data_IF_726949185151
#
_entry.id   IF_726949185151
#
_cell.length_a   1.000
_cell.length_b   1.000
_cell.length_c   1.000
_cell.angle_alpha   90.00
_cell.angle_beta   90.00
_cell.angle_gamma   90.00
#
_symmetry.space_group_name_H-M   'P 1'
#
loop_
_entity.id
_entity.type
_entity.pdbx_description
1 polymer ?
#
# COMPACT_ATOMS: atom_id res chain seq x y z
N UNK A 1 35.83 9.20 6.53
CA UNK A 1 34.69 7.62 6.18
C UNK A 1 34.48 7.90 4.79
N UNK A 2 35.12 6.47 4.19
CA UNK A 2 35.02 6.60 2.67
C UNK A 2 33.82 6.57 2.16
N UNK A 3 33.74 7.12 1.54
CA UNK A 3 32.31 7.21 0.25
C UNK A 3 31.94 5.83 0.19
N UNK A 4 32.89 5.24 -0.11
CA UNK A 4 31.87 3.59 -0.64
C UNK A 4 31.89 3.13 0.44
N UNK A 5 32.65 2.66 1.39
CA UNK A 5 32.69 1.98 2.52
C UNK A 5 31.15 2.57 3.28
N UNK A 6 30.28 3.60 3.22
CA UNK A 6 29.09 4.19 3.69
C UNK A 6 28.05 3.24 3.03
N UNK A 7 28.47 3.27 1.85
CA UNK A 7 27.30 2.41 0.33
C UNK A 7 27.47 0.88 0.90
N UNK A 8 28.31 0.65 0.85
CA UNK A 8 28.69 -1.15 1.34
C UNK A 8 28.76 -1.33 2.67
N UNK A 9 29.05 -0.98 3.87
CA UNK A 9 28.58 -1.37 4.60
C UNK A 9 27.61 -1.91 5.03
N UNK A 10 26.62 -1.05 5.16
CA UNK A 10 25.33 -2.07 5.89
C UNK A 10 24.86 -3.08 4.58
N UNK A 11 25.13 -3.22 3.39
CA UNK A 11 24.69 -4.17 2.83
C UNK A 11 25.54 -5.20 3.07
N UNK A 12 26.75 -5.30 3.41
CA UNK A 12 27.20 -6.65 4.38
C UNK A 12 26.55 -6.90 5.09
N UNK A 13 25.67 -6.81 5.90
CA UNK A 13 24.61 -7.54 6.44
C UNK A 13 23.91 -8.42 5.58
N UNK A 14 23.44 -10.11 6.11
CA UNK A 14 22.20 -10.40 5.30
C UNK A 14 20.62 -9.82 5.66
N UNK A 15 20.69 -8.98 6.85
CA UNK A 15 19.67 -8.91 7.02
C UNK A 15 18.74 -7.76 6.33
N UNK A 16 20.13 -7.00 6.12
CA UNK A 16 19.91 -5.25 5.41
C UNK A 16 19.81 -5.88 3.91
N UNK A 17 20.24 -6.52 3.32
CA UNK A 17 20.13 -6.86 2.14
C UNK A 17 18.65 -7.76 1.86
N UNK A 18 18.30 -8.50 3.00
CA UNK A 18 16.95 -9.19 2.75
C UNK A 18 15.73 -8.31 3.10
N UNK A 19 15.95 -7.06 3.80
CA UNK A 19 14.93 -6.04 4.34
C UNK A 19 14.91 -4.97 3.11
N UNK A 20 15.94 -4.48 2.49
CA UNK A 20 16.02 -4.13 1.29
C UNK A 20 15.43 -4.72 0.34
N UNK A 21 15.64 -5.46 -0.09
CA UNK A 21 14.66 -6.55 -1.35
C UNK A 21 13.43 -6.74 -1.07
N UNK A 22 12.84 -6.82 0.00
CA UNK A 22 11.21 -6.86 0.62
C UNK A 22 10.58 -5.99 0.60
N UNK A 23 11.43 -4.02 1.05
CA UNK A 23 10.93 -2.91 0.85
C UNK A 23 10.94 -2.62 -0.65
N UNK A 24 11.94 -3.11 -1.45
CA UNK A 24 11.54 -2.37 -2.70
C UNK A 24 10.55 -3.44 -3.83
N UNK A 25 10.39 -4.85 -3.50
CA UNK A 25 9.80 -5.22 -4.11
C UNK A 25 7.97 -4.89 -3.48
N UNK A 26 7.79 -5.03 -1.94
CA UNK A 26 6.58 -4.05 -1.54
C UNK A 26 6.36 -2.99 -2.15
N UNK A 27 7.15 -2.13 -2.16
CA UNK A 27 6.82 -0.66 -2.78
C UNK A 27 6.83 -0.41 -4.18
N UNK A 28 7.39 -1.41 -5.14
CA UNK A 28 7.31 -1.41 -6.28
C UNK A 28 5.31 -1.96 -7.12
N UNK A 29 5.17 -3.61 -5.81
CA UNK A 29 3.68 -3.80 -5.72
C UNK A 29 2.40 -2.30 -5.14
N UNK A 30 2.67 -1.88 -4.18
CA UNK A 30 1.86 -0.97 -2.75
C UNK A 30 2.30 0.30 -4.22
N UNK A 31 3.07 1.00 -5.01
CA UNK A 31 3.31 2.07 -6.18
C UNK A 31 2.31 1.62 -7.48
N UNK A 32 2.28 0.98 -7.90
CA UNK A 32 1.30 0.09 -8.88
C UNK A 32 -0.31 -0.33 -8.25
N UNK A 33 -0.42 -0.67 -7.20
CA UNK A 33 -1.56 -0.88 -6.39
C UNK A 33 -1.91 0.82 -5.99
N UNK A 34 -0.81 1.30 -5.84
CA UNK A 34 -1.74 2.99 -4.98
C UNK A 34 -2.00 4.15 -6.34
N UNK A 35 -1.48 3.93 -7.65
CA UNK A 35 -1.76 4.44 -8.54
C UNK A 35 -3.00 4.30 -8.47
N UNK A 36 -3.78 2.87 -8.69
CA UNK A 36 -5.21 3.00 -8.96
C UNK A 36 -5.92 3.01 -7.75
N UNK A 37 -5.30 2.84 -7.09
CA UNK A 37 -6.31 3.66 -4.79
C UNK A 37 -6.49 5.37 -5.16
N UNK A 38 -5.32 5.74 -5.08
CA UNK A 38 -5.40 7.43 -5.20
C UNK A 38 -6.27 8.11 -6.42
N UNK A 39 -5.93 7.33 -7.86
CA UNK A 39 -7.13 7.94 -8.84
C UNK A 39 -8.33 8.06 -8.60
N UNK A 40 -8.52 6.74 -7.96
CA UNK A 40 -9.89 6.42 -7.49
C UNK A 40 -10.66 7.25 -6.49
N UNK A 41 -9.82 7.78 -5.13
CA UNK A 41 -10.23 8.32 -3.75
C UNK A 41 -10.26 7.53 -3.28
N UNK A 42 -9.36 6.44 -2.92
CA UNK A 42 -9.36 5.11 -2.14
C UNK A 42 -8.21 4.91 -0.75
N UNK A 43 -7.47 6.21 -0.56
CA UNK A 43 -6.88 6.26 -0.36
C UNK A 43 -6.83 5.39 1.46
N UNK A 44 -8.52 5.60 1.90
CA UNK A 44 -8.45 5.38 3.09
C UNK A 44 -8.76 4.02 3.18
N UNK A 45 -8.51 3.07 2.21
CA UNK A 45 -8.84 1.42 1.96
C UNK A 45 -8.16 0.67 2.38
N UNK A 46 -6.55 1.64 2.39
CA UNK A 46 -5.24 0.69 2.57
C UNK A 46 -5.55 0.57 4.06
N UNK A 47 -5.74 1.67 4.91
CA UNK A 47 -5.37 1.57 6.11
C UNK A 47 -7.03 0.68 6.86
N UNK A 48 -7.69 0.59 6.60
CA UNK A 48 -9.28 -0.06 6.67
C UNK A 48 -9.12 -1.57 6.48
N UNK A 49 -8.30 -2.08 5.26
CA UNK A 49 -8.16 -3.47 4.94
C UNK A 49 -7.00 -4.00 5.48
N UNK A 50 -6.11 -3.02 6.22
CA UNK A 50 -4.72 -3.82 6.83
C UNK A 50 -5.38 -3.68 8.06
N UNK A 51 -6.01 -3.34 9.12
CA UNK A 51 -6.64 -3.64 9.98
C UNK A 51 -8.07 -4.60 10.36
N UNK A 52 -8.46 -4.58 9.24
CA UNK A 52 -9.65 -5.76 8.86
C UNK A 52 -8.93 -7.24 8.50
N UNK A 53 -7.62 -6.96 8.55
CA UNK A 53 -7.02 -8.75 8.41
C UNK A 53 -6.74 -9.29 10.19
N UNK A 54 -7.01 -8.33 11.02
CA UNK A 54 -6.50 -8.79 12.19
C UNK A 54 -7.42 -9.92 12.42
N UNK A 55 -9.30 -9.77 12.29
CA UNK A 55 -9.90 -10.87 12.99
C UNK A 55 -9.34 -12.57 12.18
N UNK A 56 -9.09 -12.14 10.85
CA UNK A 56 -8.71 -13.77 10.22
C UNK A 56 -7.23 -14.19 10.49
N UNK A 57 -6.20 -13.32 11.17
CA UNK A 57 -4.88 -13.30 11.53
C UNK A 57 -5.00 -14.23 13.55
N UNK A 58 -6.30 -13.50 13.47
CA UNK A 58 -6.74 -14.24 15.21
C UNK A 58 -7.56 -15.69 14.95
N UNK A 59 -8.44 -15.71 13.89
CA UNK A 59 -8.95 -16.71 13.42
C UNK A 59 -7.87 -18.06 13.34
N UNK A 60 -6.83 -17.73 12.09
CA UNK A 60 -5.98 -18.58 11.61
C UNK A 60 -4.62 -19.02 13.11
N UNK A 61 -5.01 -18.47 13.60
CA UNK A 61 -3.79 -18.87 15.47
C UNK A 61 -4.52 -19.38 15.83
N UNK A 62 -5.59 -19.37 16.08
CA UNK A 62 -6.71 -20.35 17.02
C UNK A 62 -7.11 -21.68 16.43
N UNK A 63 -7.05 -21.91 15.20
CA UNK A 63 -7.30 -23.31 14.19
C UNK A 63 -5.94 -23.76 14.03
N UNK A 64 -5.05 -22.87 14.20
CA UNK A 64 -3.48 -23.82 14.12
C UNK A 64 -3.27 -23.46 12.20
N UNK A 65 -3.72 -22.32 11.54
CA UNK A 65 -3.60 -22.22 10.55
C UNK A 65 -2.81 -21.21 9.85
N UNK A 66 -1.68 -20.98 8.69
CA UNK A 66 -1.21 -20.34 8.19
C UNK A 66 -1.40 -18.77 8.40
N UNK A 67 -1.03 -17.71 9.33
CA UNK A 67 -1.44 -16.42 9.44
C UNK A 67 -1.88 -15.70 8.48
N UNK A 68 -1.08 -15.73 7.41
CA UNK A 68 -1.31 -14.95 6.46
C UNK A 68 -2.38 -15.43 5.25
N UNK A 69 -2.80 -16.51 5.26
CA UNK A 69 -4.10 -16.83 5.19
C UNK A 69 -5.24 -16.68 5.16
N UNK A 70 -5.28 -16.34 6.60
CA UNK A 70 -6.72 -15.73 7.42
C UNK A 70 -6.50 -14.61 7.32
N UNK A 71 -5.67 -13.67 7.31
CA UNK A 71 -5.50 -12.63 7.26
C UNK A 71 -5.50 -12.13 6.10
N UNK A 72 -5.26 -12.87 4.24
CA UNK A 72 -5.53 -12.17 3.49
C UNK A 72 -7.51 -12.86 2.92
N UNK A 73 -8.00 -13.98 3.72
CA UNK A 73 -9.67 -14.15 3.32
C UNK A 73 -9.89 -13.44 4.18
N UNK A 74 -10.19 -12.36 5.52
CA UNK A 74 -10.17 -11.21 6.22
C UNK A 74 -10.42 -10.00 5.53
N UNK A 75 -8.88 -9.54 4.77
CA UNK A 75 -8.75 -8.48 4.09
C UNK A 75 -9.98 -8.58 2.92
N UNK A 76 -9.62 -9.57 1.75
CA UNK A 76 -10.49 -9.54 0.53
C UNK A 76 -11.71 -9.64 1.22
N UNK A 77 -12.16 -10.72 2.15
CA UNK A 77 -13.77 -10.49 2.48
C UNK A 77 -14.46 -9.04 2.55
N UNK A 78 -13.31 -8.38 3.31
CA UNK A 78 -13.85 -6.81 3.97
C UNK A 78 -13.95 -6.26 3.02
N UNK A 79 -12.22 -5.93 2.01
CA UNK A 79 -12.27 -5.35 0.73
C UNK A 79 -14.08 -5.76 -0.05
N UNK A 80 -14.38 -6.66 -0.57
CA UNK A 80 -15.22 -6.78 -0.97
C UNK A 80 -16.67 -6.30 -0.59
N UNK A 81 -16.76 -6.81 0.99
CA UNK A 81 -18.26 -6.22 1.49
C UNK A 81 -18.14 -4.87 1.35
N UNK A 82 -17.17 -3.57 1.40
CA UNK A 82 -17.00 -2.70 1.54
C UNK A 82 -17.74 -2.07 0.29
N UNK A 83 -17.35 -2.66 -1.21
CA UNK A 83 -17.43 -2.39 -2.26
C UNK A 83 -18.97 -2.84 -2.31
N UNK A 84 -19.35 -4.09 -1.73
CA UNK A 84 -20.60 -4.35 -1.85
C UNK A 84 -21.75 -3.41 -0.91
N UNK A 85 -21.28 -3.15 -0.01
CA UNK A 85 -22.20 -2.05 1.20
C UNK A 85 -22.13 -0.99 0.62
N UNK A 86 -21.48 -0.19 -0.38
CA UNK A 86 -21.13 1.12 -0.79
C UNK A 86 -22.03 1.07 -2.01
N UNK A 87 -22.18 0.43 -2.77
CA UNK A 87 -22.41 0.39 -3.76
C UNK A 87 -24.37 -0.03 -3.64
N UNK A 88 -24.69 -1.74 -3.12
CA UNK A 88 -25.74 -1.73 -2.38
C UNK A 88 -26.96 -0.36 -1.50
N UNK A 89 -25.85 -0.21 -0.53
CA UNK A 89 -26.53 0.66 0.35
C UNK A 89 -26.72 2.02 0.29
N UNK A 90 -26.19 2.03 -1.43
CA UNK A 90 -25.84 3.72 -1.53
C UNK A 90 -25.13 5.02 -0.95
N UNK A 91 -23.95 4.32 -0.32
CA UNK A 91 -23.73 5.03 0.91
C UNK A 91 -21.78 5.52 -0.24
N UNK A 92 -21.78 6.57 0.42
CA UNK A 92 -20.55 6.96 0.06
C UNK A 92 -20.07 6.07 0.26
N UNK A 93 -18.41 5.84 -0.10
CA UNK A 93 -17.55 4.81 -0.13
C UNK A 93 -16.75 5.00 1.32
N UNK A 94 -16.05 6.22 1.78
CA UNK A 94 -15.57 6.18 2.75
C UNK A 94 -16.51 5.88 4.12
N UNK A 95 -17.40 6.02 3.94
CA UNK A 95 -18.66 5.69 5.17
C UNK A 95 -19.02 4.16 5.12
N UNK A 96 -18.98 3.09 4.08
CA UNK A 96 -18.66 1.96 4.19
C UNK A 96 -17.54 1.29 4.48
N UNK A 97 -16.36 1.95 4.29
CA UNK A 97 -14.95 2.00 4.65
C UNK A 97 -15.07 1.60 6.03
N UNK A 98 -15.42 3.22 7.05
CA UNK A 98 -15.43 3.33 8.37
C UNK A 98 -16.45 2.32 8.81
N UNK A 99 -17.59 2.28 8.69
CA UNK A 99 -18.49 1.22 9.69
C UNK A 99 -17.57 -0.43 9.23
N UNK A 100 -17.24 -0.63 8.30
CA UNK A 100 -16.68 -2.19 8.34
C UNK A 100 -16.16 -2.14 8.67
N UNK A 101 -14.59 -1.28 8.42
CA UNK A 101 -13.52 -1.33 9.74
C UNK A 101 -13.59 -1.30 10.73
N UNK A 102 -14.41 -0.57 11.68
CA UNK A 102 -14.32 -0.38 12.91
C UNK A 102 -15.28 -1.73 13.52
N UNK A 103 -16.32 -2.04 12.52
CA UNK A 103 -17.03 -3.38 12.98
C UNK A 103 -16.07 -4.99 13.11
N UNK A 104 -15.00 -4.78 11.46
CA UNK A 104 -14.43 -6.04 11.94
C UNK A 104 -13.10 -6.20 12.07
N UNK A 105 -12.39 -4.49 12.56
CA UNK A 105 -11.64 -4.82 13.91
C UNK A 105 -11.87 -5.11 15.11
N UNK A 106 -13.25 -4.78 15.58
CA UNK A 106 -13.84 -4.90 17.05
C UNK A 106 -13.99 -6.10 17.17
N UNK A 107 -14.92 -6.62 15.85
CA UNK A 107 -14.86 -8.01 15.61
C UNK A 107 -13.71 -9.16 15.90
N UNK A 108 -12.52 -8.78 15.62
CA UNK A 108 -10.87 -9.37 15.57
C UNK A 108 -10.37 -8.75 16.98
N UNK A 109 -10.82 -7.83 17.93
CA UNK A 109 -10.25 -7.83 19.38
C UNK A 109 -11.36 -8.51 20.38
N UNK A 110 -12.66 -8.69 20.03
CA UNK A 110 -12.89 -9.51 20.63
C UNK A 110 -12.99 -11.02 20.93
N UNK A 111 -12.69 -11.24 19.16
CA UNK A 111 -11.54 -13.18 19.11
C UNK A 111 -10.64 -13.29 20.24
N UNK A 112 -9.88 -11.77 19.90
CA UNK A 112 -8.20 -11.89 20.85
C UNK A 112 -8.20 -12.31 22.18
N UNK A 113 -9.36 -11.28 22.87
CA UNK A 113 -9.70 -11.68 24.17
C UNK A 113 -9.84 -12.92 24.71
N UNK A 114 -10.35 -13.63 24.00
CA UNK A 114 -10.56 -15.31 24.19
C UNK A 114 -9.10 -16.02 24.35
N UNK A 115 -8.49 -15.45 23.96
CA UNK A 115 -6.98 -16.09 23.69
C UNK A 115 -6.62 -16.16 25.61
N UNK A 116 -6.02 -17.56 26.06
CA UNK A 116 -5.47 -17.29 27.16
C UNK A 116 -4.12 -17.63 26.59
N UNK A 117 -2.91 -16.22 27.09
CA UNK A 117 -1.65 -16.99 27.03
C UNK A 117 -0.92 -15.28 26.37
N UNK A 118 0.43 -15.70 26.12
CA UNK A 118 1.32 -14.37 25.90
C UNK A 118 1.01 -14.73 23.91
N UNK A 119 0.52 -13.13 23.86
CA UNK A 119 0.50 -13.81 22.23
C UNK A 119 1.21 -12.60 21.52
N UNK A 120 2.85 -12.49 21.84
CA UNK A 120 3.82 -12.30 21.07
C UNK A 120 3.55 -11.98 19.57
N UNK A 121 3.53 -13.38 19.01
CA UNK A 121 3.83 -13.39 17.84
C UNK A 121 2.65 -12.66 16.69
N UNK A 122 1.57 -12.25 17.61
CA UNK A 122 0.47 -11.88 16.44
C UNK A 122 0.82 -10.59 16.69
N UNK A 123 0.97 -9.49 17.47
CA UNK A 123 1.24 -8.40 17.60
C UNK A 123 2.52 -8.09 16.45
N UNK A 124 4.23 -8.75 16.87
CA UNK A 124 4.86 -8.83 15.90
C UNK A 124 4.57 -8.56 14.30
N UNK A 125 3.95 -9.68 13.99
CA UNK A 125 3.06 -10.08 12.59
C UNK A 125 2.45 -8.75 12.24
N UNK A 126 1.64 -7.16 13.10
CA UNK A 126 1.03 -6.47 12.83
C UNK A 126 2.02 -5.42 12.62
N UNK A 127 2.90 -5.03 13.38
CA UNK A 127 3.54 -3.95 13.56
C UNK A 127 4.46 -4.12 12.56
N UNK A 128 4.96 -5.65 11.96
CA UNK A 128 6.38 -5.89 11.23
C UNK A 128 7.86 -5.84 11.38
N UNK A 129 8.46 -6.15 10.65
CA UNK A 129 10.09 -5.77 11.45
C UNK A 129 10.68 -6.14 9.89
N UNK A 130 10.40 -5.12 8.73
CA UNK A 130 11.49 -5.08 7.71
C UNK A 130 12.69 -5.51 7.77
N UNK A 131 13.88 -5.19 8.89
CA UNK A 131 14.42 -5.99 8.70
C UNK A 131 14.72 -7.28 9.79
N UNK A 132 13.79 -7.92 10.34
CA UNK A 132 14.22 -9.52 10.88
C UNK A 132 12.85 -10.69 9.75
N UNK A 133 12.95 -9.91 8.14
CA UNK A 133 12.11 -10.49 7.32
C UNK A 133 13.09 -11.83 6.41
N UNK A 134 12.45 -13.02 6.74
CA UNK A 134 12.96 -14.65 6.48
C UNK A 134 12.33 -14.79 4.87
N UNK A 135 13.63 -15.72 4.91
CA UNK A 135 13.51 -15.71 3.03
C UNK A 135 12.50 -16.18 2.39
N UNK A 136 11.77 -17.27 3.51
CA UNK A 136 10.65 -17.91 3.13
C UNK A 136 9.56 -16.44 2.92
N UNK A 137 9.48 -15.84 3.81
CA UNK A 137 8.51 -14.45 3.38
C UNK A 137 8.76 -13.77 2.18
N UNK A 138 9.99 -13.67 1.75
CA UNK A 138 10.43 -13.21 0.81
C UNK A 138 10.40 -13.63 -0.15
N UNK A 139 10.14 -14.94 -0.66
CA UNK A 139 9.84 -15.33 -1.24
C UNK A 139 8.45 -15.48 -1.50
N UNK A 140 7.35 -15.36 -0.51
CA UNK A 140 6.43 -15.09 -0.80
C UNK A 140 5.58 -14.00 -0.93
N UNK A 141 6.50 -13.02 -0.94
CA UNK A 141 6.01 -11.71 -1.12
C UNK A 141 5.99 -11.34 -3.00
N UNK A 142 7.36 -12.03 -2.88
CA UNK A 142 7.57 -12.10 -4.18
C UNK A 142 7.15 -12.48 -5.44
N UNK A 143 6.42 -13.99 -4.70
CA UNK A 143 5.59 -15.15 -5.58
C UNK A 143 4.01 -13.88 -5.73
N UNK A 144 3.53 -13.99 -4.72
CA UNK A 144 2.12 -13.17 -4.77
C UNK A 144 2.08 -11.18 -5.40
N UNK A 145 3.22 -10.76 -4.95
CA UNK A 145 3.01 -9.97 -5.35
C UNK A 145 3.45 -9.90 -7.16
N UNK A 146 4.12 -10.66 -7.67
CA UNK A 146 4.32 -11.06 -9.26
C UNK A 146 3.21 -11.62 -9.96
N UNK A 147 2.37 -12.04 -9.21
CA UNK A 147 0.85 -12.50 -9.46
C UNK A 147 0.21 -11.82 -9.45
N UNK A 148 -0.51 -10.81 -8.62
CA UNK A 148 -0.89 -8.97 -8.45
C UNK A 148 -0.54 -8.10 -9.62
N UNK A 149 1.02 -8.13 -9.72
CA UNK A 149 1.36 -7.12 -10.83
C UNK A 149 0.94 -7.95 -12.37
N UNK A 150 1.34 -9.30 -12.33
CA UNK A 150 0.79 -9.94 -13.63
C UNK A 150 -0.86 -9.95 -14.25
N UNK A 151 -1.29 -9.64 -12.80
CA UNK A 151 -3.07 -9.62 -13.42
C UNK A 151 -3.38 -8.07 -14.01
N UNK A 152 -2.68 -7.31 -12.74
CA UNK A 152 -2.57 -5.61 -13.14
C UNK A 152 -2.12 -5.35 -14.54
N UNK A 153 -1.51 -5.85 -15.06
CA UNK A 153 -0.24 -5.49 -16.28
C UNK A 153 -1.95 -6.17 -17.33
N UNK A 154 -2.18 -7.41 -17.02
CA UNK A 154 -2.85 -8.23 -18.58
C UNK A 154 -4.10 -7.29 -18.04
N UNK A 155 -4.53 -6.81 -17.39
CA UNK A 155 -5.96 -6.12 -17.61
C UNK A 155 -6.24 -3.94 -17.16
N UNK A 156 -4.37 -3.99 -17.56
CA UNK A 156 -3.86 -2.59 -16.89
C UNK A 156 -5.43 -1.61 -17.66
N UNK A 157 -5.18 -1.83 -19.12
CA UNK A 157 -6.41 -0.84 -20.01
C UNK A 157 -7.71 -1.00 -20.17
N UNK A 158 -8.28 -1.99 -19.20
CA UNK A 158 -9.82 -1.74 -19.20
C UNK A 158 -9.81 -1.43 -17.31
N UNK A 159 -9.10 -1.66 -16.67
CA UNK A 159 -8.99 -0.92 -15.57
C UNK A 159 -9.11 0.18 -15.21
N UNK A 160 -7.79 1.28 -16.12
CA UNK A 160 -7.53 2.38 -16.64
C UNK A 160 -9.18 3.12 -17.16
N UNK A 161 -9.42 2.21 -18.11
CA UNK A 161 -11.21 2.87 -18.66
C UNK A 161 -12.43 2.69 -17.83
N UNK A 162 -12.37 1.92 -16.95
CA UNK A 162 -12.95 1.74 -15.90
C UNK A 162 -13.25 2.94 -14.92
N UNK A 163 -11.60 3.24 -14.40
CA UNK A 163 -11.39 4.50 -13.44
C UNK A 163 -11.43 5.89 -13.91
N UNK A 164 -11.63 5.94 -15.21
CA UNK A 164 -11.74 7.17 -15.74
C UNK A 164 -12.95 7.76 -15.89
N UNK A 165 -13.68 6.91 -16.72
CA UNK A 165 -15.19 6.76 -16.98
C UNK A 165 -15.65 5.56 -17.45
N UNK A 166 -16.56 5.56 -16.20
CA UNK A 166 -17.06 3.91 -16.17
C UNK A 166 -18.48 3.40 -16.53
N UNK A 167 -18.90 4.48 -16.64
CA UNK A 167 -20.22 5.20 -17.76
C UNK A 167 -19.94 4.40 -19.58
N UNK A 168 -18.48 4.98 -19.83
CA UNK A 168 -18.41 4.70 -21.26
C UNK A 168 -17.64 2.90 -21.06
N UNK A 169 -17.01 2.68 -20.21
CA UNK A 169 -16.84 1.36 -20.12
C UNK A 169 -17.86 0.16 -19.99
N UNK A 170 -18.74 0.39 -19.13
CA UNK A 170 -19.74 0.23 -19.50
C UNK A 170 -21.04 -0.09 -20.66
N UNK A 171 -20.78 0.96 -21.12
CA UNK A 171 -21.49 1.20 -22.62
C UNK A 171 -21.02 0.35 -23.74
N UNK A 172 -19.42 0.09 -23.56
CA UNK A 172 -18.38 -0.85 -24.27
C UNK A 172 -18.65 -2.38 -23.90
N UNK A 173 -18.93 -2.93 -23.18
CA UNK A 173 -19.59 -3.87 -22.67
C UNK A 173 -18.55 -4.66 -21.87
N UNK A 174 -17.86 -3.57 -21.26
CA UNK A 174 -16.73 -3.95 -19.86
C UNK A 174 -17.39 -4.04 -18.56
N UNK A 175 -17.17 -5.86 -18.20
CA UNK A 175 -17.80 -5.52 -16.67
C UNK A 175 -17.53 -4.91 -15.42
N UNK A 176 -17.65 -3.44 -15.43
CA UNK A 176 -16.58 -2.76 -14.76
C UNK A 176 -16.90 -3.08 -13.01
N UNK A 177 -18.29 -3.67 -12.74
CA UNK A 177 -18.27 -4.26 -11.49
C UNK A 177 -17.50 -5.39 -10.94
N UNK A 178 -17.01 -5.91 -11.67
CA UNK A 178 -16.28 -7.25 -11.73
C UNK A 178 -14.87 -6.36 -11.53
N UNK A 179 -14.11 -5.69 -12.69
CA UNK A 179 -13.25 -4.96 -12.54
C UNK A 179 -12.73 -4.43 -11.53
N UNK A 180 -13.92 -3.94 -10.56
CA UNK A 180 -13.97 -3.29 -9.42
C UNK A 180 -14.07 -3.82 -8.41
N UNK A 181 -14.51 -5.31 -8.47
CA UNK A 181 -14.15 -6.00 -7.14
C UNK A 181 -13.00 -6.75 -7.19
N UNK A 182 -12.75 -7.77 -8.42
CA UNK A 182 -11.02 -8.08 -8.57
C UNK A 182 -9.82 -7.00 -8.24
N UNK A 183 -10.02 -5.42 -8.39
CA UNK A 183 -9.25 -4.51 -7.95
C UNK A 183 -9.39 -4.36 -6.38
N UNK A 184 -10.38 -4.55 -5.74
CA UNK A 184 -10.38 -4.49 -4.16
C UNK A 184 -10.06 -6.04 -3.97
N UNK A 185 -10.06 -7.03 -4.50
CA UNK A 185 -9.47 -8.16 -4.08
C UNK A 185 -7.72 -8.28 -4.32
N UNK A 186 -7.54 -7.72 -5.28
CA UNK A 186 -5.72 -7.90 -5.62
C UNK A 186 -5.25 -6.64 -4.91
N UNK A 187 -6.26 -5.81 -4.17
CA UNK A 187 -5.79 -4.76 -2.89
C UNK A 187 -5.53 -5.67 -1.91
N UNK A 188 -6.29 -6.22 -1.48
CA UNK A 188 -6.36 -6.72 -0.36
C UNK A 188 -5.47 -7.98 -0.26
N UNK A 189 -5.16 -8.72 -1.18
CA UNK A 189 -4.02 -9.52 -1.35
C UNK A 189 -2.56 -8.88 -0.93
N UNK A 190 -2.93 -7.76 -1.60
CA UNK A 190 -0.97 -6.80 -1.71
C UNK A 190 -1.38 -6.07 -0.07
N UNK A 191 -2.25 -5.99 0.64
CA UNK A 191 -2.00 -5.51 1.93
C UNK A 191 -1.49 -6.42 2.89
N UNK A 192 -2.39 -7.74 2.64
CA UNK A 192 -2.16 -8.97 3.36
C UNK A 192 -0.11 -9.24 3.46
N UNK A 193 0.20 -9.45 1.97
CA UNK A 193 1.29 -10.02 1.74
C UNK A 193 2.49 -9.24 2.40
N UNK A 194 1.96 -7.24 2.02
CA UNK A 194 3.19 -6.42 2.38
C UNK A 194 3.27 -6.40 3.72
N UNK A 195 2.24 -6.26 4.89
CA UNK A 195 2.21 -6.49 6.00
C UNK A 195 2.98 -7.41 7.29
N UNK A 196 3.34 -8.45 6.37
CA UNK A 196 4.07 -9.91 6.74
C UNK A 196 5.41 -9.06 6.63
N UNK A 197 5.99 -8.32 5.54
CA UNK A 197 6.71 -7.60 5.44
C UNK A 197 7.64 -6.64 6.13
N UNK A 198 6.47 -5.73 5.79
CA UNK A 198 7.28 -4.26 6.30
C UNK A 198 6.21 -3.65 7.50
N UNK A 199 5.14 -4.26 7.77
CA UNK A 199 4.47 -3.85 8.48
C UNK A 199 3.22 -2.91 8.11
N UNK A 200 1.80 -2.72 9.12
CA UNK A 200 0.87 -1.79 8.71
C UNK A 200 1.47 -0.24 8.18
N UNK A 201 2.03 0.18 9.42
CA UNK A 201 2.41 1.36 8.48
C UNK A 201 2.96 2.12 7.79
N UNK A 202 4.14 0.62 7.46
CA UNK A 202 4.44 1.36 6.19
C UNK A 202 3.77 0.69 5.15
N UNK A 203 3.47 -0.15 5.09
CA UNK A 203 2.32 -0.69 3.64
C UNK A 203 1.43 0.37 3.06
N UNK A 204 0.35 1.09 4.22
CA UNK A 204 -0.57 2.18 4.07
C UNK A 204 0.62 3.41 3.81
N UNK A 205 1.75 3.97 4.03
CA UNK A 205 2.15 4.90 3.56
C UNK A 205 2.87 4.31 2.05
N UNK A 206 3.61 3.69 1.56
CA UNK A 206 3.63 2.68 0.67
C UNK A 206 2.75 2.75 -0.83
N UNK A 207 1.33 2.59 -0.23
CA UNK A 207 0.66 2.30 -1.13
C UNK A 207 0.11 3.86 -1.66
N UNK A 208 -0.11 4.82 -0.39
CA UNK A 208 -0.40 6.11 -1.05
C UNK A 208 0.50 7.32 -1.28
N UNK A 209 1.30 7.10 -0.54
CA UNK A 209 2.57 8.26 -0.70
C UNK A 209 3.33 8.31 -1.74
N UNK A 210 3.54 7.34 -2.32
CA UNK A 210 4.34 7.70 -4.05
C UNK A 210 3.43 7.78 -4.82
N UNK A 211 2.49 7.25 -4.92
CA UNK A 211 1.43 7.53 -5.77
C UNK A 211 0.75 8.54 -5.98
N UNK A 212 0.82 9.67 -4.54
CA UNK A 212 -0.29 11.11 -4.24
C UNK A 212 0.92 11.64 -5.04
N UNK A 213 2.07 11.49 -4.51
CA UNK A 213 3.68 12.51 -4.88
C UNK A 213 3.29 12.47 -6.34
N UNK A 214 3.46 10.99 -7.20
CA UNK A 214 4.09 10.89 -8.67
C UNK A 214 2.44 11.45 -9.26
N UNK A 215 1.23 12.02 -8.60
CA UNK A 215 0.12 12.41 -9.37
C UNK A 215 0.56 13.97 -9.21
N UNK A 216 1.06 14.28 -8.31
CA UNK A 216 1.33 16.04 -8.17
C UNK A 216 2.37 16.01 -9.16
N UNK A 217 3.35 15.90 -9.28
CA UNK A 217 4.45 16.04 -10.23
C UNK A 217 4.10 15.56 -11.57
N UNK A 218 2.87 14.66 -12.56
CA UNK A 218 3.10 14.13 -13.73
C UNK A 218 1.60 13.90 -14.15
N UNK A 219 0.99 13.94 -15.59
CA UNK A 219 0.27 13.98 -15.84
C UNK A 219 -0.82 12.50 -16.72
N UNK A 220 0.49 11.93 -16.97
CA UNK A 220 0.37 10.67 -17.62
C UNK A 220 0.15 9.54 -16.96
N UNK A 221 -0.78 8.60 -17.42
CA UNK A 221 -1.09 7.71 -16.01
C UNK A 221 0.58 6.53 -16.03
N UNK A 222 0.75 5.96 -17.02
CA UNK A 222 2.00 5.85 -17.22
C UNK A 222 3.39 6.13 -16.60
N UNK A 223 3.63 7.41 -16.83
CA UNK A 223 4.35 7.96 -16.36
C UNK A 223 4.49 7.86 -14.47
N UNK A 224 3.16 8.10 -14.25
CA UNK A 224 2.78 8.42 -12.83
C UNK A 224 3.14 7.12 -12.04
N UNK A 225 2.70 5.63 -12.48
CA UNK A 225 3.61 4.50 -12.46
C UNK A 225 4.96 4.68 -12.49
N UNK A 226 5.64 4.91 -13.06
CA UNK A 226 6.80 5.11 -13.16
C UNK A 226 8.06 5.78 -12.40
N UNK A 227 6.91 7.20 -12.11
CA UNK A 227 7.50 7.85 -10.62
C UNK A 227 7.15 7.54 -9.73
N UNK A 228 5.93 7.19 -9.26
CA UNK A 228 5.46 6.55 -8.04
C UNK A 228 6.52 5.22 -7.13
N UNK A 229 6.94 3.96 -8.38
CA UNK A 229 7.87 3.05 -8.36
C UNK A 229 9.30 3.90 -8.02
N UNK A 230 9.50 4.89 -8.41
CA UNK A 230 10.64 5.57 -8.57
C UNK A 230 11.18 5.84 -7.01
N UNK A 231 10.03 6.74 -6.64
CA UNK A 231 9.55 7.19 -5.03
C UNK A 231 10.03 6.51 -4.40
N UNK A 232 9.00 5.28 -4.25
CA UNK A 232 9.04 3.92 -3.39
C UNK A 232 10.53 3.11 -3.07
N UNK A 233 11.18 3.14 -4.42
CA UNK A 233 12.11 2.51 -4.11
C UNK A 233 13.53 3.48 -3.75
N UNK A 234 13.31 4.89 -3.88
CA UNK A 234 14.44 5.63 -3.74
C UNK A 234 14.39 5.61 -2.04
N UNK A 235 13.02 5.73 -1.75
CA UNK A 235 12.31 6.18 -0.22
C UNK A 235 12.80 5.12 0.48
N UNK A 236 12.80 3.86 0.31
CA UNK A 236 13.10 2.06 0.61
C UNK A 236 14.84 2.38 0.32
N UNK A 237 15.39 2.98 -0.19
CA UNK A 237 16.94 2.69 0.27
C UNK A 237 17.59 3.98 1.29
N UNK A 238 16.60 5.23 1.25
CA UNK A 238 17.11 6.43 1.96
C UNK A 238 16.95 6.16 3.31
N UNK A 239 15.46 5.54 3.77
CA UNK A 239 14.94 5.24 4.61
C UNK A 239 15.45 4.04 5.32
N UNK A 240 16.07 3.18 4.95
CA UNK A 240 16.68 1.92 5.30
C UNK A 240 17.95 2.31 5.55
N UNK A 241 18.64 3.59 5.07
CA UNK A 241 19.86 3.57 5.14
C UNK A 241 20.08 4.78 6.61
N UNK A 242 19.02 5.44 6.51
CA UNK A 242 18.95 6.27 7.99
C UNK A 242 18.57 5.58 9.16
N UNK A 243 18.16 4.62 8.90
CA UNK A 243 17.52 3.66 9.93
C UNK A 243 19.08 2.66 10.42
N UNK A 244 20.02 2.20 9.59
CA UNK A 244 20.70 1.55 9.58
C UNK A 244 22.07 2.79 10.99
N UNK A 245 22.39 3.42 10.16
CA UNK A 245 23.41 4.72 11.13
C UNK A 245 22.60 5.26 11.77
N UNK A 246 21.37 5.78 11.83
CA UNK A 246 20.80 6.44 13.27
C UNK A 246 20.08 5.66 13.99
N UNK A 247 20.19 4.68 14.08
CA UNK A 247 19.17 3.26 14.83
C UNK A 247 17.81 3.49 15.31
N UNK A 248 17.52 4.05 14.36
CA UNK A 248 16.06 4.58 14.02
C UNK A 248 15.02 2.68 13.79
N UNK A 249 13.77 3.16 13.65
CA UNK A 249 12.89 2.38 13.43
C UNK A 249 12.77 2.63 11.57
N UNK A 250 13.14 1.23 11.00
CA UNK A 250 13.50 0.76 9.69
C UNK A 250 12.05 1.46 9.09
N UNK A 251 10.33 0.85 9.18
CA UNK A 251 9.48 1.56 8.53
C UNK A 251 9.21 3.12 8.82
N UNK A 252 9.12 3.52 9.88
CA UNK A 252 8.98 5.09 10.18
C UNK A 252 9.91 6.00 9.51
N UNK A 253 11.33 5.47 8.92
CA UNK A 253 12.25 6.26 8.36
C UNK A 253 11.77 6.54 7.05
N UNK A 254 11.45 5.17 6.77
CA UNK A 254 11.17 5.30 5.32
C UNK A 254 9.62 6.10 4.72
N UNK A 255 9.01 5.94 5.65
CA UNK A 255 7.43 6.92 5.82
C UNK A 255 8.07 8.17 5.94
N UNK A 256 8.93 8.78 6.78
CA UNK A 256 9.04 10.10 6.88
C UNK A 256 9.86 10.67 5.44
N UNK A 257 10.81 9.79 4.41
CA UNK A 257 11.31 10.20 3.55
C UNK A 257 10.19 10.27 2.44
N UNK A 258 9.56 9.40 2.33
CA UNK A 258 7.88 9.43 1.21
C UNK A 258 7.66 10.65 1.59
N UNK A 259 7.11 11.01 2.73
CA UNK A 259 6.12 12.29 3.06
C UNK A 259 6.93 13.54 3.05
N UNK A 260 8.35 13.79 3.37
CA UNK A 260 9.23 14.60 2.35
C UNK A 260 9.45 14.71 1.23
N UNK A 261 9.96 13.77 0.26
CA UNK A 261 9.18 13.84 -1.17
C UNK A 261 7.42 14.52 -1.68
N UNK A 262 7.14 13.98 -0.86
CA UNK A 262 5.57 14.72 -1.13
C UNK A 262 5.30 16.08 -0.33
N UNK A 263 5.83 16.42 0.38
CA UNK A 263 5.43 17.73 0.83
C UNK A 263 6.75 18.55 0.02
N UNK A 264 7.93 18.09 -0.36
CA UNK A 264 8.36 19.04 -1.60
C UNK A 264 7.23 19.04 -2.82
N UNK A 265 6.78 18.08 -3.36
CA UNK A 265 6.36 17.60 -4.43
C UNK A 265 4.98 18.69 -4.17
N UNK A 266 4.23 18.84 -3.12
CA UNK A 266 3.51 19.99 -3.12
C UNK A 266 3.82 21.01 -2.88
N UNK A 267 4.96 21.51 -1.94
CA UNK A 267 5.89 22.65 -2.26
C UNK A 267 6.12 23.06 -3.55
N UNK A 268 6.55 22.49 -5.04
CA UNK A 268 7.27 22.94 -5.92
C UNK A 268 6.32 22.53 -7.21
N UNK A 269 5.66 21.04 -7.08
CA UNK A 269 4.54 20.16 -7.93
C UNK A 269 4.22 21.47 -8.78
N UNK A 270 4.46 21.16 -10.51
CA UNK A 270 4.25 22.01 -11.53
C UNK A 270 2.23 22.28 -11.28
N UNK A 271 1.49 21.29 -11.10
CA UNK A 271 0.04 21.40 -10.98
C UNK A 271 -0.67 22.35 -10.05
N UNK A 272 0.05 21.97 -8.76
CA UNK A 272 -0.63 22.46 -7.22
C UNK A 272 0.49 22.82 -6.62
N UNK A 273 1.82 23.05 -6.57
CA UNK A 273 2.38 23.59 -6.21
C UNK A 273 2.03 25.09 -5.27
N UNK A 274 2.25 25.17 -4.17
CA UNK A 274 2.08 26.31 -3.26
C UNK A 274 2.30 27.45 -3.89
N UNK A 275 4.37 27.51 -4.45
CA UNK A 275 4.75 28.17 -5.44
C UNK A 275 4.75 28.82 -6.36
N UNK A 276 4.52 27.81 -6.95
CA UNK A 276 3.49 28.29 -8.91
C UNK A 276 2.41 29.39 -8.52
N UNK A 277 1.45 28.82 -7.88
CA UNK A 277 0.22 29.58 -7.71
C UNK A 277 0.77 31.17 -7.29
N UNK A 278 1.71 32.25 -7.21
CA UNK A 278 1.93 32.83 -6.98
C UNK A 278 2.71 33.44 -8.32
N UNK A 279 3.00 33.04 -9.19
CA UNK A 279 3.07 34.06 -10.66
C UNK A 279 1.50 34.49 -11.01
N UNK A 280 1.71 35.64 -11.12
CA UNK A 280 0.29 36.30 -11.53
C UNK A 280 -0.03 36.06 -12.88
N UNK A 281 -1.22 35.55 -12.63
CA UNK A 281 -1.98 35.07 -14.43
C UNK A 281 -1.85 36.33 -15.07
N UNK A 282 -0.87 35.90 -16.34
CA UNK A 282 -1.08 36.73 -17.37
C UNK A 282 -1.77 36.33 -17.86
N UNK A 283 -2.73 38.26 -17.64
CA UNK A 283 -4.29 38.20 -18.46
C UNK A 283 -3.84 37.63 -20.24
N UNK A 284 -4.36 37.01 -20.47
CA UNK A 284 -4.85 36.79 -22.04
C UNK A 284 -5.53 37.77 -22.28
N UNK A 285 -5.39 39.06 -22.84
CA UNK A 285 -6.24 39.63 -23.21
C UNK A 285 -6.96 39.70 -24.95
N UNK A 286 -8.13 39.47 -24.73
CA UNK A 286 -8.90 39.36 -26.39
C UNK A 286 -7.96 39.98 -27.54
#
# INVERSE_FOLDING_TARGET
>A
MDPIAFFVDPLSYGFMQRGLVAALLVGVVCAVMGTFVVLKGLAFIGDAVSHAAFPGLVIAYIVGAPLYIGGAIAAVATALAIGVVSRRGRLRFDTAVGVLFAGTFAFGVMLFSTIKGYVTDLLGYLLGNVLGIGVGDLIQVAVLGAIVLGIVLVIRKELLFATFDPQGAAASGLPVTGLEYLLLSLLGVTIVVSIQAVGIIMVVAMLVTPAATAQLLVVRFNRMISVAIALAAVSAVVGLYLSFYLNLASGASIVLVETLFFAIALAVGPKTGLLSRAAPAVAVRT
#
